data_IF_646080667442
#
_entry.id   IF_646080667442
#
_cell.length_a   1.000
_cell.length_b   1.000
_cell.length_c   1.000
_cell.angle_alpha   90.00
_cell.angle_beta   90.00
_cell.angle_gamma   90.00
#
_symmetry.space_group_name_H-M   'P 1'
#
loop_
_entity.id
_entity.type
_entity.pdbx_description
1 polymer ?
#
# COMPACT_ATOMS: atom_id res chain seq x y z
N UNK A 1 -0.82 32.87 -11.45
CA UNK A 1 -0.60 31.72 -10.81
C UNK A 1 -0.80 30.49 -11.17
N UNK A 2 0.18 29.25 -11.07
CA UNK A 2 -0.30 28.08 -11.76
C UNK A 2 -0.24 26.93 -10.68
N UNK A 3 -0.99 26.45 -10.75
CA UNK A 3 -1.72 25.38 -9.83
C UNK A 3 -0.85 24.48 -9.39
N UNK A 4 -0.65 24.25 -8.09
CA UNK A 4 0.48 22.98 -8.43
C UNK A 4 -0.35 21.46 -8.81
N UNK A 5 0.33 20.29 -8.82
CA UNK A 5 -0.05 19.19 -9.42
C UNK A 5 -1.55 18.93 -8.48
N UNK A 6 -2.09 17.86 -8.98
CA UNK A 6 -3.07 17.70 -7.63
C UNK A 6 -2.46 16.19 -7.19
N UNK A 7 -2.55 15.81 -5.83
CA UNK A 7 -2.26 14.19 -5.79
C UNK A 7 -2.47 13.68 -6.82
N UNK A 8 -2.40 12.07 -7.15
CA UNK A 8 -3.09 11.08 -7.61
C UNK A 8 -2.96 10.55 -6.69
N UNK A 9 -4.32 9.07 -6.76
CA UNK A 9 -4.63 7.76 -5.90
C UNK A 9 -3.95 6.66 -6.53
N UNK A 10 -3.59 5.95 -6.08
CA UNK A 10 -3.32 4.63 -6.97
C UNK A 10 -4.13 3.40 -5.58
N UNK A 11 -4.78 2.61 -6.34
CA UNK A 11 -5.40 2.25 -5.47
C UNK A 11 -5.38 0.35 -5.77
N UNK A 12 -5.15 -0.50 -4.79
CA UNK A 12 -4.16 -1.60 -5.13
C UNK A 12 -5.31 -3.07 -3.94
N UNK A 13 -5.95 -3.49 -4.63
CA UNK A 13 -7.12 -4.13 -4.00
C UNK A 13 -7.17 -5.75 -4.47
N UNK A 14 -7.58 -6.46 -3.38
CA UNK A 14 -8.24 -7.91 -3.37
C UNK A 14 -9.37 -8.18 -2.54
N UNK A 15 -9.87 -9.09 -3.00
CA UNK A 15 -11.18 -9.45 -2.48
C UNK A 15 -10.96 -10.66 -2.37
N UNK A 16 -10.75 -10.82 -1.01
CA UNK A 16 -10.80 -12.98 -0.56
C UNK A 16 -10.19 -13.09 0.82
N UNK A 17 -10.53 -13.79 1.14
CA UNK A 17 -9.70 -14.38 2.58
C UNK A 17 -8.68 -14.19 2.76
N UNK A 18 -7.66 -13.59 3.24
CA UNK A 18 -6.54 -13.42 3.78
C UNK A 18 -5.54 -14.64 3.70
N UNK A 19 -4.61 -14.50 3.72
CA UNK A 19 -3.27 -15.92 4.12
C UNK A 19 -2.33 -14.91 3.59
N UNK A 20 -1.49 -16.09 4.37
CA UNK A 20 0.24 -15.16 4.36
C UNK A 20 0.39 -15.79 2.88
N UNK A 21 1.34 -14.97 2.16
CA UNK A 21 1.94 -15.20 0.46
C UNK A 21 2.15 -13.69 0.32
N UNK A 22 3.27 -14.39 -0.67
CA UNK A 22 3.72 -13.00 -1.23
C UNK A 22 2.96 -12.83 -2.62
N UNK A 23 2.82 -11.56 -3.28
CA UNK A 23 2.38 -11.31 -4.90
C UNK A 23 1.01 -10.99 -4.48
N UNK A 24 0.03 -11.02 -3.58
CA UNK A 24 -1.36 -11.32 -3.45
C UNK A 24 -2.04 -9.95 -4.76
N UNK A 25 -1.69 -9.13 -4.92
CA UNK A 25 -1.59 -8.11 -5.87
C UNK A 25 -0.62 -7.16 -6.51
N UNK A 26 -1.16 -6.95 -7.85
CA UNK A 26 0.20 -6.35 -8.80
C UNK A 26 -0.10 -4.55 -8.86
N UNK A 27 0.55 -4.07 -9.32
CA UNK A 27 0.33 -2.40 -9.90
C UNK A 27 1.24 -1.89 -10.42
N UNK A 28 0.87 -1.55 -11.72
CA UNK A 28 2.43 -0.90 -12.42
C UNK A 28 2.17 0.14 -12.41
N UNK A 29 3.36 1.12 -11.81
CA UNK A 29 2.92 2.66 -11.83
C UNK A 29 3.29 3.12 -13.37
N UNK A 30 1.96 4.08 -13.74
CA UNK A 30 2.16 4.38 -14.81
C UNK A 30 2.64 5.89 -14.79
N UNK A 31 3.19 6.95 -14.19
CA UNK A 31 3.96 7.81 -13.99
C UNK A 31 4.96 8.42 -13.21
N UNK A 32 6.38 8.59 -13.22
CA UNK A 32 7.22 8.93 -12.16
C UNK A 32 6.62 9.81 -10.77
N UNK A 33 6.53 10.03 -10.15
CA UNK A 33 5.77 10.02 -8.88
C UNK A 33 6.60 9.92 -7.07
N UNK A 34 6.44 10.65 -6.17
CA UNK A 34 6.50 10.91 -5.24
C UNK A 34 5.54 10.23 -4.01
N UNK A 35 5.95 9.17 -3.51
CA UNK A 35 4.27 8.88 -2.10
C UNK A 35 4.05 10.14 -1.20
N UNK A 36 3.00 10.60 -1.27
CA UNK A 36 2.93 11.17 0.09
C UNK A 36 2.04 10.62 0.87
N UNK A 37 1.20 10.16 0.87
CA UNK A 37 0.62 9.38 1.92
C UNK A 37 -0.01 7.91 1.64
N UNK A 38 -0.21 7.04 2.27
CA UNK A 38 -0.76 5.77 2.24
C UNK A 38 -1.59 5.41 3.39
N UNK A 39 -2.76 4.30 3.01
CA UNK A 39 -3.65 3.74 3.79
C UNK A 39 -3.43 2.38 3.45
N UNK A 40 -4.47 1.86 4.40
CA UNK A 40 -5.00 0.08 4.34
C UNK A 40 -5.96 0.12 5.17
N UNK A 41 -7.22 -0.79 4.57
CA UNK A 41 -8.46 -0.98 4.83
C UNK A 41 -8.67 -2.69 4.87
N UNK A 42 -9.49 -3.30 5.17
CA UNK A 42 -9.42 -4.81 5.20
C UNK A 42 -11.31 -4.82 4.97
N UNK A 43 -11.83 -5.82 4.03
CA UNK A 43 -13.14 -5.83 4.22
C UNK A 43 -13.63 -6.52 5.48
N UNK A 44 -13.13 -7.79 5.88
CA UNK A 44 -13.48 -8.29 7.26
C UNK A 44 -12.47 -8.04 8.01
N UNK A 45 -12.62 -8.05 9.05
CA UNK A 45 -11.81 -8.11 10.58
C UNK A 45 -11.13 -9.11 11.07
N UNK A 46 -9.93 -8.91 11.65
CA UNK A 46 -9.11 -10.21 12.07
C UNK A 46 -9.63 -10.54 13.45
N UNK A 47 -9.06 -11.95 14.04
CA UNK A 47 -9.44 -11.99 15.40
C UNK A 47 -7.97 -12.66 15.77
N UNK A 48 -7.12 -12.63 16.89
CA UNK A 48 -6.37 -12.68 17.65
C UNK A 48 -5.02 -12.19 17.34
N UNK A 49 -4.98 -11.77 16.09
CA UNK A 49 -3.65 -11.27 15.52
C UNK A 49 -3.94 -9.87 14.77
N UNK A 50 -3.21 -8.80 14.63
CA UNK A 50 -3.07 -8.30 13.05
C UNK A 50 -3.05 -8.82 12.10
N UNK A 51 -3.52 -7.83 10.48
CA UNK A 51 -3.46 -8.43 9.69
C UNK A 51 -1.78 -7.53 9.09
N UNK A 52 -1.34 -8.07 8.67
CA UNK A 52 0.02 -7.23 8.30
C UNK A 52 0.44 -7.29 6.87
N UNK A 53 0.22 -6.00 6.07
CA UNK A 53 0.98 -6.24 5.21
C UNK A 53 2.56 -5.09 4.24
N UNK A 54 3.08 -5.92 3.16
CA UNK A 54 3.86 -5.23 2.89
C UNK A 54 3.72 -4.82 1.88
N UNK A 55 4.70 -3.50 1.22
CA UNK A 55 4.35 -3.20 -0.32
C UNK A 55 5.80 -3.15 -0.72
N UNK A 56 5.88 -3.89 -1.84
CA UNK A 56 7.31 -3.60 -2.83
C UNK A 56 7.35 -3.11 -3.83
N UNK A 57 8.57 -2.51 -4.17
CA UNK A 57 8.88 -2.23 -5.58
C UNK A 57 9.94 -2.77 -6.05
N UNK A 58 9.42 -3.27 -7.06
CA UNK A 58 10.32 -4.24 -8.21
C UNK A 58 10.88 -5.48 -6.95
N UNK A 59 10.54 -5.95 -6.39
CA UNK A 59 10.87 -7.27 -5.02
C UNK A 59 11.66 -6.47 -4.27
N UNK A 60 11.45 -5.28 -4.21
CA UNK A 60 12.01 -4.92 -2.67
C UNK A 60 11.32 -4.21 -1.56
N UNK A 61 11.31 -4.45 -0.49
CA UNK A 61 10.27 -3.70 0.44
C UNK A 61 10.19 -2.19 0.79
N UNK A 62 9.57 -1.08 0.08
CA UNK A 62 9.35 0.27 0.65
C UNK A 62 10.12 0.47 1.83
N UNK A 63 9.00 -0.43 2.68
CA UNK A 63 9.22 -0.61 4.27
C UNK A 63 10.65 -0.86 5.19
N UNK A 64 11.88 -0.24 4.66
CA UNK A 64 12.90 -0.71 4.92
C UNK A 64 12.72 -0.97 6.73
N UNK A 65 12.22 -0.06 7.31
CA UNK A 65 11.34 -0.60 8.91
C UNK A 65 10.37 -1.12 9.04
N UNK A 66 10.43 -2.63 9.34
CA UNK A 66 9.61 -3.08 8.99
C UNK A 66 8.65 -3.06 9.97
N UNK A 67 8.40 -2.34 10.95
CA UNK A 67 7.65 -2.43 11.66
C UNK A 67 6.52 -1.29 11.14
N UNK A 68 6.88 -0.29 10.63
CA UNK A 68 5.91 0.51 9.57
C UNK A 68 4.49 -0.44 8.55
N UNK A 69 5.21 -1.18 8.65
CA UNK A 69 4.24 -1.84 7.57
C UNK A 69 2.65 -1.66 7.45
N UNK A 70 2.35 -1.90 6.58
CA UNK A 70 0.62 -1.84 6.39
C UNK A 70 -0.26 -2.74 7.63
N UNK A 71 -0.64 -2.16 8.51
CA UNK A 71 -0.88 -2.64 9.57
C UNK A 71 -2.07 -2.52 10.59
N UNK A 72 -3.29 -3.58 10.41
CA UNK A 72 -4.48 -3.28 10.95
C UNK A 72 -4.86 -3.81 11.46
N UNK A 73 -5.14 -3.06 13.22
CA UNK A 73 -5.48 -4.10 14.54
C UNK A 73 -6.53 -4.82 14.14
N UNK A 74 -6.37 -6.03 14.66
CA UNK A 74 -7.57 -7.33 15.31
C UNK A 74 -8.70 -6.54 15.75
N UNK A 75 -9.60 -7.10 15.47
CA UNK A 75 -11.08 -6.16 15.05
C UNK A 75 -11.27 -4.89 14.81
N UNK A 76 -9.85 -4.24 13.69
CA UNK A 76 -10.00 -3.15 13.44
C UNK A 76 -10.23 -3.39 11.78
N UNK A 77 -10.95 -2.43 10.82
CA UNK A 77 -11.11 -2.51 9.45
C UNK A 77 -10.19 -1.37 8.32
N UNK A 78 -9.55 -0.34 9.49
CA UNK A 78 -8.42 0.27 8.75
C UNK A 78 -6.98 0.88 9.40
N UNK A 79 -6.14 1.17 9.12
CA UNK A 79 -5.34 1.92 9.67
C UNK A 79 -4.54 2.93 8.38
N UNK A 80 -4.53 4.26 9.13
CA UNK A 80 -3.27 4.87 8.24
C UNK A 80 -1.39 4.38 8.45
N UNK A 81 -1.19 4.63 7.49
CA UNK A 81 0.62 4.11 7.42
C UNK A 81 1.56 5.01 7.00
N UNK A 82 2.34 4.64 8.09
CA UNK A 82 3.42 6.06 7.95
C UNK A 82 4.04 5.52 6.92
N UNK A 83 4.43 6.61 6.40
CA UNK A 83 5.28 7.26 5.10
C UNK A 83 6.51 5.91 4.99
N UNK A 84 6.52 5.08 3.71
CA UNK A 84 7.53 4.50 3.68
C UNK A 84 8.97 5.28 3.79
N UNK A 85 9.97 3.80 3.41
CA UNK A 85 11.44 4.85 3.71
C UNK A 85 11.76 5.07 2.33
N UNK A 86 11.25 4.25 1.58
CA UNK A 86 11.40 4.31 0.21
C UNK A 86 9.87 5.43 -0.65
N UNK A 87 10.31 6.48 -0.90
CA UNK A 87 9.11 7.09 -1.40
C UNK A 87 8.91 7.57 -2.69
N UNK A 88 10.31 7.36 -3.78
CA UNK A 88 10.30 7.58 -5.28
C UNK A 88 9.75 6.66 -5.72
N UNK A 89 9.06 6.70 -6.93
CA UNK A 89 8.39 5.88 -7.42
C UNK A 89 9.00 6.21 -9.41
N UNK A 90 9.27 5.01 -9.99
CA UNK A 90 9.62 5.57 -11.30
C UNK A 90 8.13 5.09 -12.45
N UNK A 91 8.22 5.36 -13.65
CA UNK A 91 7.01 5.10 -14.30
C UNK A 91 7.67 3.74 -14.38
N UNK A 92 6.93 2.56 -15.05
CA UNK A 92 7.29 1.11 -14.92
C UNK A 92 7.48 0.44 -14.14
N UNK A 93 7.70 1.00 -12.67
CA UNK A 93 8.31 0.13 -11.65
C UNK A 93 6.79 -0.35 -11.21
N UNK A 94 7.02 -2.36 -10.44
CA UNK A 94 6.14 -2.93 -10.31
C UNK A 94 6.17 -2.87 -9.13
N UNK A 95 4.70 -2.78 -8.83
CA UNK A 95 4.37 -2.19 -6.77
C UNK A 95 3.39 -3.87 -6.12
N UNK A 96 3.92 -4.45 -5.97
CA UNK A 96 3.36 -5.58 -5.52
C UNK A 96 2.98 -5.80 -3.62
N UNK A 97 2.00 -6.50 -2.99
CA UNK A 97 1.44 -6.53 -2.18
C UNK A 97 1.91 -7.63 -2.07
N UNK A 98 2.26 -7.93 -0.66
CA UNK A 98 1.99 -9.34 0.02
C UNK A 98 1.60 -9.42 1.75
N UNK A 99 0.96 -10.07 1.57
CA UNK A 99 0.54 -10.61 3.35
C UNK A 99 1.29 -11.75 4.04
N UNK A 100 1.70 -10.60 5.25
CA UNK A 100 2.75 -11.41 5.66
C UNK A 100 2.03 -11.68 7.25
N UNK A 101 1.16 -11.21 7.95
CA UNK A 101 0.39 -11.97 8.60
C UNK A 101 -0.75 -11.90 8.58
N UNK A 102 -1.32 -13.03 9.15
CA UNK A 102 -3.45 -13.28 9.29
C UNK A 102 -3.28 -13.05 10.88
N UNK A 103 -5.12 -12.96 10.95
CA UNK A 103 -5.56 -13.18 12.26
C UNK A 103 -5.33 -14.48 12.95
N UNK A 104 -5.02 -15.29 13.84
CA UNK A 104 -4.64 -15.93 14.70
C UNK A 104 -5.76 -17.13 14.64
N UNK A 105 -6.84 -16.43 14.99
CA UNK A 105 -8.30 -17.23 14.80
C UNK A 105 -9.39 -16.97 13.69
N UNK A 106 -9.35 -15.87 13.29
CA UNK A 106 -9.69 -15.15 12.07
C UNK A 106 -8.76 -14.48 11.71
N UNK A 107 -8.94 -15.39 10.22
CA UNK A 107 -7.48 -14.53 9.00
C UNK A 107 -8.09 -12.89 8.65
N UNK A 108 -9.52 -12.68 8.37
CA UNK A 108 -9.82 -11.39 8.03
C UNK A 108 -9.87 -11.61 6.02
N UNK A 109 -10.45 -10.65 5.69
CA UNK A 109 -10.73 -10.84 4.49
C UNK A 109 -10.73 -9.87 4.09
N UNK A 110 -9.95 -9.52 2.87
CA UNK A 110 -9.52 -8.52 1.77
C UNK A 110 -8.52 -7.57 1.79
N UNK A 111 -8.37 -7.02 1.40
CA UNK A 111 -7.61 -5.91 1.25
C UNK A 111 -7.36 -4.31 0.55
N UNK A 112 -7.33 -3.20 0.86
CA UNK A 112 -7.28 -2.25 -0.27
C UNK A 112 -6.00 -1.54 0.47
N UNK A 113 -5.08 -1.15 -0.30
CA UNK A 113 -4.15 0.04 -0.11
C UNK A 113 -4.54 1.23 -0.88
N UNK A 114 -4.26 2.56 -0.16
CA UNK A 114 -4.40 3.46 -1.14
C UNK A 114 -3.50 4.25 -0.88
N UNK A 115 -2.48 4.71 -2.10
CA UNK A 115 -1.06 5.05 -2.03
C UNK A 115 -1.52 6.61 -2.95
N UNK A 116 -0.80 7.98 -2.43
CA UNK A 116 -1.44 9.16 -2.93
C UNK A 116 0.34 9.42 -3.30
N UNK A 117 -0.06 10.01 -4.40
CA UNK A 117 1.19 10.14 -5.10
C UNK A 117 1.31 11.73 -5.56
N UNK A 118 2.54 12.17 -5.46
CA UNK A 118 2.73 13.56 -6.17
C UNK A 118 3.30 13.13 -7.68
N UNK A 119 2.28 13.66 -8.62
CA UNK A 119 3.74 13.24 -10.08
C UNK A 119 4.65 14.03 -10.01
N UNK A 120 5.76 13.62 -10.98
CA UNK A 120 7.15 14.53 -11.05
C UNK A 120 7.16 14.13 -12.52
N UNK A 121 8.23 15.18 -12.78
CA UNK A 121 8.55 15.53 -13.99
C UNK A 121 7.58 15.36 -15.52
N UNK A 122 6.62 16.15 -15.10
CA UNK A 122 5.58 15.95 -16.17
C UNK A 122 5.43 17.41 -16.62
N UNK A 123 5.94 17.51 -17.59
CA UNK A 123 6.02 19.15 -18.40
C UNK A 123 4.60 19.75 -18.65
N UNK A 124 4.53 21.12 -18.21
CA UNK A 124 3.34 22.22 -18.64
C UNK A 124 2.45 21.84 -17.88
N UNK A 125 2.88 21.60 -16.38
CA UNK A 125 1.54 21.79 -15.49
C UNK A 125 2.11 22.75 -14.62
N UNK A 126 3.12 23.28 -14.50
CA UNK A 126 3.69 24.05 -13.73
C UNK A 126 3.79 25.71 -14.10
#
# INVERSE_FOLDING_TARGET
>A
MFGKLPLSTFVITKVAVNSVAAGKAIFRVPFACTIKAMTVAVDATSVGASQIFDVNKNGTTLFTTQANRPTVAAAAVSASVALPNVTTLAAGDVITVDCDQVGSSTAGTGFTIAIAVLPTGIKGYY
#
